data_IF_933084012746
#
_entry.id   IF_933084012746
#
_cell.length_a   1.000
_cell.length_b   1.000
_cell.length_c   1.000
_cell.angle_alpha   90.00
_cell.angle_beta   90.00
_cell.angle_gamma   90.00
#
_symmetry.space_group_name_H-M   'P 1'
#
loop_
_entity.id
_entity.type
_entity.pdbx_description
1 polymer ?
#
# COMPACT_ATOMS: atom_id res chain seq x y z
N UNK A 1 13.69 -43.79 -37.37
CA UNK A 1 13.41 -41.92 -37.56
C UNK A 1 11.79 -42.00 -36.68
N UNK A 2 12.22 -41.14 -35.69
CA UNK A 2 11.18 -40.60 -34.89
C UNK A 2 10.18 -39.33 -35.63
N UNK A 3 9.02 -39.78 -36.17
CA UNK A 3 8.06 -39.19 -36.81
C UNK A 3 7.69 -38.11 -35.96
N UNK A 4 8.34 -36.98 -35.98
CA UNK A 4 7.34 -35.75 -35.06
C UNK A 4 6.31 -35.42 -35.15
N UNK A 5 5.75 -35.22 -33.62
CA UNK A 5 4.37 -34.91 -33.77
C UNK A 5 3.68 -33.40 -34.18
N UNK A 6 3.26 -33.66 -34.76
CA UNK A 6 2.45 -32.45 -35.23
C UNK A 6 2.10 -31.21 -34.63
N UNK A 7 1.95 -29.68 -34.09
CA UNK A 7 1.55 -28.92 -33.80
C UNK A 7 1.53 -27.57 -34.71
N UNK A 8 -0.25 -26.90 -34.64
CA UNK A 8 0.16 -25.89 -34.93
C UNK A 8 -0.71 -24.87 -33.91
N UNK A 9 -0.65 -23.59 -34.46
CA UNK A 9 -1.13 -22.28 -33.22
C UNK A 9 -1.83 -21.03 -34.34
N UNK A 10 -3.08 -20.64 -33.45
CA UNK A 10 -3.85 -19.69 -34.45
C UNK A 10 -4.06 -18.80 -33.30
N UNK A 11 -4.54 -17.36 -33.59
CA UNK A 11 -4.36 -16.21 -33.05
C UNK A 11 -3.09 -15.43 -32.30
N UNK A 12 -3.29 -14.64 -31.77
CA UNK A 12 -1.94 -13.74 -30.74
C UNK A 12 -2.12 -14.20 -29.28
N UNK A 13 -1.25 -13.59 -28.56
CA UNK A 13 -1.22 -13.97 -27.27
C UNK A 13 -2.24 -13.36 -26.80
N UNK A 14 -2.62 -13.84 -25.82
CA UNK A 14 -4.02 -14.26 -25.25
C UNK A 14 -5.30 -15.14 -25.46
N UNK A 15 -5.15 -14.87 -27.11
CA UNK A 15 -6.50 -15.90 -27.57
C UNK A 15 -6.00 -17.11 -28.68
N UNK A 16 -4.38 -17.00 -28.13
CA UNK A 16 -4.01 -18.75 -28.75
C UNK A 16 -4.71 -19.78 -28.72
N UNK A 17 -5.41 -20.59 -29.67
CA UNK A 17 -5.57 -21.56 -29.75
C UNK A 17 -4.55 -22.60 -30.57
N UNK A 18 -3.71 -23.63 -29.60
CA UNK A 18 -2.88 -24.53 -30.37
C UNK A 18 -3.24 -25.88 -30.32
N UNK A 19 -3.52 -26.44 -31.57
CA UNK A 19 -3.77 -27.80 -31.65
C UNK A 19 -1.60 -28.58 -31.91
N UNK A 20 -2.00 -30.03 -31.64
CA UNK A 20 -1.15 -30.70 -31.46
C UNK A 20 -1.51 -31.96 -31.11
N UNK A 21 -0.79 -32.81 -31.50
CA UNK A 21 -0.70 -34.34 -31.27
C UNK A 21 0.10 -35.02 -30.18
N UNK A 22 -0.47 -35.32 -28.88
CA UNK A 22 0.31 -36.14 -28.17
C UNK A 22 1.48 -37.50 -28.11
N UNK A 23 0.99 -37.76 -28.90
CA UNK A 23 1.93 -38.64 -29.91
C UNK A 23 1.73 -39.01 -31.44
N UNK A 24 2.56 -39.16 -31.65
CA UNK A 24 3.09 -39.28 -33.78
C UNK A 24 1.82 -40.20 -33.98
N UNK A 25 0.48 -39.62 -34.68
CA UNK A 25 -1.08 -40.28 -35.32
C UNK A 25 -1.50 -40.19 -34.36
N UNK A 26 -1.70 -39.42 -33.23
CA UNK A 26 -2.75 -39.67 -31.87
C UNK A 26 -3.78 -38.94 -32.70
N UNK A 27 -4.75 -39.03 -31.25
CA UNK A 27 -6.01 -37.63 -32.07
C UNK A 27 -5.52 -36.54 -31.86
N UNK A 28 -5.85 -35.61 -32.42
CA UNK A 28 -5.73 -34.22 -32.11
C UNK A 28 -6.30 -33.36 -30.59
N UNK A 29 -5.27 -32.81 -30.24
CA UNK A 29 -5.68 -32.37 -29.31
C UNK A 29 -5.67 -30.70 -29.20
N UNK A 30 -6.38 -30.28 -28.62
CA UNK A 30 -6.63 -29.11 -28.33
C UNK A 30 -6.11 -27.78 -27.39
N UNK A 31 -5.72 -26.94 -26.98
CA UNK A 31 -5.01 -26.44 -26.31
C UNK A 31 -5.95 -24.49 -26.18
N UNK A 32 -6.06 -24.32 -25.20
CA UNK A 32 -7.02 -22.57 -25.38
C UNK A 32 -6.17 -21.89 -23.32
N UNK A 33 -5.97 -20.61 -23.89
CA UNK A 33 -6.22 -20.12 -22.52
C UNK A 33 -6.92 -19.54 -22.19
N UNK A 34 -7.94 -19.73 -21.17
CA UNK A 34 -9.50 -19.21 -21.09
C UNK A 34 -9.51 -18.92 -19.26
N UNK A 35 -9.54 -17.44 -19.38
CA UNK A 35 -8.82 -16.88 -18.60
C UNK A 35 -7.83 -17.32 -17.45
N UNK A 36 -6.65 -17.10 -17.99
CA UNK A 36 -5.28 -17.33 -17.15
C UNK A 36 -5.28 -18.67 -17.17
N UNK A 37 -6.15 -19.49 -17.24
CA UNK A 37 -6.04 -21.30 -17.01
C UNK A 37 -5.94 -21.93 -18.63
N UNK A 38 -5.17 -22.96 -18.56
CA UNK A 38 -4.86 -23.72 -19.71
C UNK A 38 -5.61 -25.10 -19.84
N UNK A 39 -6.79 -24.65 -21.15
CA UNK A 39 -8.05 -25.44 -20.74
C UNK A 39 -7.56 -27.06 -22.32
N UNK A 40 -7.63 -27.63 -22.06
CA UNK A 40 -7.44 -29.04 -23.23
C UNK A 40 -8.26 -29.98 -22.82
N UNK A 41 -8.43 -30.14 -24.67
CA UNK A 41 -9.27 -30.80 -25.07
C UNK A 41 -8.86 -31.94 -26.26
N UNK A 42 -9.27 -33.12 -25.81
CA UNK A 42 -9.10 -33.89 -27.28
C UNK A 42 -10.26 -33.61 -28.18
N UNK A 43 -10.39 -33.54 -29.55
CA UNK A 43 -11.15 -33.22 -30.86
C UNK A 43 -11.59 -34.70 -30.91
N UNK A 44 -11.25 -35.67 -31.25
CA UNK A 44 -11.97 -37.03 -31.17
C UNK A 44 -11.53 -37.70 -32.38
N UNK A 45 -10.33 -37.08 -33.23
CA UNK A 45 -10.31 -37.37 -34.24
C UNK A 45 -8.69 -37.18 -34.56
N UNK A 46 -8.40 -37.58 -35.66
CA UNK A 46 -7.00 -37.21 -36.37
C UNK A 46 -6.99 -36.17 -37.52
N UNK A 47 -7.92 -36.04 -38.72
CA UNK A 47 -8.24 -35.06 -38.94
C UNK A 47 -7.72 -33.29 -38.69
N UNK A 48 -6.17 -33.19 -39.57
CA UNK A 48 -6.07 -31.91 -39.08
C UNK A 48 -6.46 -30.65 -39.88
N UNK A 49 -6.99 -30.79 -41.06
CA UNK A 49 -8.01 -29.57 -41.87
C UNK A 49 -9.30 -29.58 -41.17
N UNK A 50 -10.15 -30.80 -40.47
CA UNK A 50 -10.93 -30.20 -39.65
C UNK A 50 -10.61 -29.73 -38.22
N UNK A 51 -9.67 -29.99 -37.45
CA UNK A 51 -8.81 -29.23 -36.56
C UNK A 51 -8.87 -27.86 -36.46
N UNK A 52 -8.21 -27.79 -37.58
CA UNK A 52 -7.82 -26.14 -37.55
C UNK A 52 -8.95 -25.15 -38.45
N UNK A 53 -10.03 -25.99 -38.92
CA UNK A 53 -11.44 -25.60 -38.99
C UNK A 53 -11.94 -25.33 -37.79
N UNK A 54 -12.37 -26.56 -36.56
CA UNK A 54 -12.72 -25.98 -35.48
C UNK A 54 -11.85 -24.62 -34.61
N UNK A 55 -10.52 -25.06 -34.71
CA UNK A 55 -9.72 -23.83 -33.93
C UNK A 55 -9.82 -22.61 -34.30
N UNK A 56 -9.95 -22.09 -35.62
CA UNK A 56 -10.70 -21.07 -36.53
C UNK A 56 -12.09 -20.65 -36.03
N UNK A 57 -12.88 -21.78 -36.14
CA UNK A 57 -14.16 -21.25 -35.35
C UNK A 57 -14.11 -20.93 -33.72
N UNK A 58 -13.14 -21.56 -33.00
CA UNK A 58 -13.40 -21.17 -31.82
C UNK A 58 -12.50 -19.88 -31.60
N UNK A 59 -11.49 -19.55 -32.28
CA UNK A 59 -10.74 -18.75 -32.22
C UNK A 59 -11.72 -17.15 -33.06
N UNK A 60 -11.96 -17.37 -33.90
CA UNK A 60 -13.77 -16.20 -33.82
C UNK A 60 -14.33 -15.81 -32.65
N UNK A 61 -15.08 -17.16 -32.50
CA UNK A 61 -15.98 -17.06 -30.91
C UNK A 61 -15.38 -16.59 -29.77
N UNK A 62 -13.95 -16.37 -29.31
CA UNK A 62 -13.11 -15.79 -28.58
C UNK A 62 -12.97 -14.33 -28.74
N UNK A 63 -12.99 -13.95 -30.10
CA UNK A 63 -12.62 -12.88 -30.65
C UNK A 63 -13.99 -12.20 -30.74
N UNK A 64 -15.01 -12.82 -30.82
CA UNK A 64 -16.22 -11.92 -31.24
C UNK A 64 -16.72 -11.90 -29.44
N UNK A 65 -16.02 -12.51 -28.89
CA UNK A 65 -16.64 -13.00 -27.37
C UNK A 65 -18.13 -13.53 -27.23
N UNK A 66 -17.63 -14.44 -28.29
CA UNK A 66 -19.68 -15.05 -28.19
C UNK A 66 -19.13 -16.77 -27.03
N UNK A 67 -18.01 -17.02 -26.66
CA UNK A 67 -17.56 -17.06 -25.55
C UNK A 67 -17.71 -15.97 -24.02
N UNK A 68 -18.30 -15.11 -23.97
CA UNK A 68 -19.02 -14.34 -23.30
C UNK A 68 -18.97 -15.21 -22.43
N UNK A 69 -18.40 -15.42 -21.65
CA UNK A 69 -18.45 -15.75 -19.92
C UNK A 69 -19.83 -16.21 -19.75
N UNK A 70 -20.16 -17.63 -20.07
CA UNK A 70 -21.79 -18.16 -19.73
C UNK A 70 -21.25 -17.45 -18.05
N UNK A 71 -22.13 -15.95 -17.56
CA UNK A 71 -22.08 -15.78 -16.69
C UNK A 71 -22.82 -16.37 -15.16
N UNK A 72 -22.39 -17.61 -15.51
CA UNK A 72 -23.18 -18.86 -14.33
C UNK A 72 -21.71 -18.58 -13.55
N UNK A 73 -21.71 -17.59 -12.77
CA UNK A 73 -20.99 -17.70 -11.22
C UNK A 73 -19.85 -16.53 -11.52
N UNK A 74 -19.66 -15.52 -11.28
CA UNK A 74 -18.32 -14.56 -10.64
C UNK A 74 -17.96 -15.66 -9.42
N UNK A 75 -17.13 -15.78 -9.78
CA UNK A 75 -15.92 -16.40 -9.08
C UNK A 75 -14.81 -15.54 -8.13
N UNK A 76 -14.73 -15.81 -6.61
CA UNK A 76 -13.65 -14.76 -6.11
C UNK A 76 -12.40 -14.41 -7.22
N UNK A 77 -11.94 -15.36 -7.66
CA UNK A 77 -10.31 -15.64 -8.28
C UNK A 77 -10.88 -14.52 -9.46
N UNK A 78 -11.91 -15.13 -10.43
CA UNK A 78 -11.91 -13.74 -11.95
C UNK A 78 -12.45 -12.69 -11.14
N UNK A 79 -13.36 -12.58 -10.26
CA UNK A 79 -13.69 -10.96 -9.57
C UNK A 79 -12.20 -10.52 -9.33
N UNK A 80 -11.04 -11.15 -8.89
CA UNK A 80 -9.82 -10.58 -8.57
C UNK A 80 -9.34 -9.82 -9.52
N UNK A 81 -8.95 -10.87 -10.71
CA UNK A 81 -8.02 -11.22 -12.04
C UNK A 81 -8.76 -9.46 -12.60
N UNK A 82 -9.88 -9.34 -12.91
CA UNK A 82 -11.09 -7.86 -13.37
C UNK A 82 -10.71 -6.71 -12.92
N UNK A 83 -10.75 -6.97 -11.42
CA UNK A 83 -10.55 -6.01 -10.96
C UNK A 83 -8.75 -5.07 -11.01
N UNK A 84 -8.20 -6.07 -11.20
CA UNK A 84 -6.93 -5.56 -11.13
C UNK A 84 -6.36 -5.29 -12.30
N UNK A 85 -6.97 -5.78 -13.37
CA UNK A 85 -6.90 -5.35 -14.82
C UNK A 85 -7.59 -3.99 -14.66
N UNK A 86 -8.86 -3.60 -14.22
CA UNK A 86 -9.61 -2.73 -14.62
C UNK A 86 -8.78 -1.28 -14.59
N UNK A 87 -9.11 -0.06 -15.16
CA UNK A 87 -9.09 1.31 -15.55
C UNK A 87 -9.34 1.90 -13.71
N UNK A 88 -9.90 1.65 -12.49
CA UNK A 88 -9.71 2.30 -11.19
C UNK A 88 -8.84 1.25 -10.61
N UNK A 89 -8.28 0.44 -10.55
CA UNK A 89 -7.15 -0.29 -10.26
C UNK A 89 -5.39 0.15 -11.15
N UNK A 90 -5.81 0.32 -12.67
CA UNK A 90 -4.23 0.61 -13.51
C UNK A 90 -4.03 1.82 -13.19
N UNK A 91 -4.87 3.16 -12.98
CA UNK A 91 -4.77 4.83 -12.26
C UNK A 91 -4.02 4.26 -11.11
N UNK A 92 -4.02 3.78 -10.15
CA UNK A 92 -3.32 3.93 -9.13
C UNK A 92 -1.69 3.84 -9.26
N UNK A 93 -1.39 4.46 -8.21
CA UNK A 93 0.50 4.34 -8.14
C UNK A 93 0.75 2.66 -7.71
N UNK A 94 1.62 2.80 -8.81
CA UNK A 94 2.33 0.73 -8.77
C UNK A 94 2.65 0.88 -7.26
N UNK A 95 3.09 1.30 -6.68
CA UNK A 95 3.15 0.91 -5.29
C UNK A 95 1.67 0.48 -4.60
N UNK A 96 0.79 1.21 -5.04
CA UNK A 96 -0.39 0.45 -4.31
C UNK A 96 -1.25 -0.48 -5.13
N UNK A 97 -0.77 -0.29 -6.08
CA UNK A 97 -1.21 -1.55 -7.14
C UNK A 97 -0.43 -2.97 -6.42
N UNK A 98 0.46 -2.81 -6.35
CA UNK A 98 1.39 -3.91 -5.77
C UNK A 98 0.90 -4.42 -4.45
N UNK A 99 0.33 -3.48 -3.61
CA UNK A 99 0.13 -3.78 -2.15
C UNK A 99 -1.60 -4.40 -2.31
N UNK A 100 -2.12 -3.80 -3.13
CA UNK A 100 -3.50 -4.27 -3.28
C UNK A 100 -3.57 -5.42 -4.07
N UNK A 101 -2.72 -6.03 -5.34
CA UNK A 101 -2.95 -7.12 -5.47
C UNK A 101 -2.21 -8.33 -4.32
N UNK A 102 -1.19 -8.19 -3.60
CA UNK A 102 -0.64 -9.17 -2.72
C UNK A 102 -2.43 -9.22 -1.74
N UNK A 103 -2.47 -7.96 -1.41
CA UNK A 103 -3.80 -8.04 -0.13
C UNK A 103 -5.21 -8.92 -0.96
N UNK A 104 -5.24 -8.55 -2.36
CA UNK A 104 -6.62 -9.49 -2.63
C UNK A 104 -6.17 -10.93 -3.37
N UNK A 105 -4.67 -11.18 -3.41
CA UNK A 105 -4.61 -12.62 -3.47
C UNK A 105 -4.33 -13.37 -2.48
N UNK A 106 -4.41 -12.84 -1.29
CA UNK A 106 -4.64 -13.69 0.20
C UNK A 106 -5.91 -13.86 0.37
N UNK A 107 -6.68 -12.30 0.10
CA UNK A 107 -8.06 -12.28 0.70
C UNK A 107 -8.74 -13.98 -0.09
N UNK A 108 -8.60 -13.71 -1.50
CA UNK A 108 -8.97 -14.87 -2.33
C UNK A 108 -8.98 -15.91 -2.10
N UNK A 109 -7.68 -16.37 -1.83
CA UNK A 109 -7.06 -17.70 -0.82
C UNK A 109 -7.47 -17.92 -0.28
N UNK A 110 -7.63 -17.36 0.80
CA UNK A 110 -8.45 -17.59 2.17
C UNK A 110 -9.85 -17.94 1.86
N UNK A 111 -10.64 -17.11 0.89
CA UNK A 111 -12.19 -17.83 1.03
C UNK A 111 -12.42 -18.85 -0.13
N UNK A 112 -11.31 -18.98 -1.27
CA UNK A 112 -11.48 -20.11 -1.84
C UNK A 112 -11.50 -19.26 -3.79
N UNK A 113 -10.52 -19.84 -4.23
CA UNK A 113 -10.26 -18.66 -5.65
C UNK A 113 -11.81 -18.99 -6.39
N UNK A 114 -12.11 -20.15 -6.14
CA UNK A 114 -13.26 -21.07 -7.21
C UNK A 114 -15.05 -20.53 -6.71
N UNK A 115 -14.60 -19.81 -5.63
CA UNK A 115 -15.90 -19.60 -4.49
C UNK A 115 -16.87 -18.96 -5.56
N UNK A 116 -18.19 -18.87 -5.47
CA UNK A 116 -19.40 -17.92 -6.49
C UNK A 116 -19.06 -16.69 -5.40
N UNK A 117 -18.97 -15.97 -5.66
CA UNK A 117 -19.24 -14.21 -4.84
C UNK A 117 -20.63 -14.22 -4.29
N UNK A 118 -21.59 -14.87 -5.22
CA UNK A 118 -22.89 -14.43 -4.70
C UNK A 118 -23.03 -15.55 -3.16
N UNK A 119 -22.00 -15.83 -3.34
CA UNK A 119 -22.50 -16.96 -1.46
C UNK A 119 -21.90 -16.60 -0.63
N UNK A 120 -21.32 -15.26 -0.74
CA UNK A 120 -20.34 -14.98 0.19
C UNK A 120 -21.52 -13.82 1.37
N UNK A 121 -21.19 -14.35 2.50
CA UNK A 121 -22.02 -13.82 3.79
C UNK A 121 -21.30 -12.89 4.73
N UNK A 122 -22.55 -12.42 6.06
CA UNK A 122 -21.37 -11.71 6.61
C UNK A 122 -21.19 -12.73 7.44
N UNK A 123 -21.30 -14.13 7.86
CA UNK A 123 -20.39 -15.28 8.59
C UNK A 123 -19.35 -15.44 7.92
N UNK A 124 -18.73 -15.21 6.76
CA UNK A 124 -18.11 -15.38 5.89
C UNK A 124 -16.68 -14.67 6.77
N UNK A 125 -17.19 -13.16 6.72
CA UNK A 125 -16.27 -12.14 7.10
C UNK A 125 -15.68 -12.16 8.71
N UNK A 126 -16.93 -12.90 9.56
CA UNK A 126 -16.72 -13.07 10.65
C UNK A 126 -15.74 -14.19 11.43
N UNK A 127 -16.40 -15.27 10.87
CA UNK A 127 -14.71 -16.17 10.21
C UNK A 127 -13.20 -15.54 9.95
N UNK A 128 -13.49 -15.30 8.56
CA UNK A 128 -12.24 -14.11 8.11
C UNK A 128 -11.47 -13.40 9.64
N UNK A 129 -11.95 -13.01 10.01
CA UNK A 129 -11.67 -12.18 11.20
C UNK A 129 -11.13 -12.46 11.95
N UNK A 130 -11.84 -13.93 12.61
CA UNK A 130 -11.18 -14.61 13.90
C UNK A 130 -10.47 -15.55 13.21
N UNK A 131 -9.89 -16.00 12.32
CA UNK A 131 -9.05 -16.54 11.74
C UNK A 131 -7.99 -15.31 12.01
N UNK A 132 -7.64 -14.46 11.09
CA UNK A 132 -6.87 -13.56 10.62
C UNK A 132 -6.46 -13.23 12.12
N UNK A 133 -7.60 -12.82 13.17
CA UNK A 133 -6.72 -12.62 14.75
C UNK A 133 -5.66 -13.10 15.32
N UNK A 134 -6.08 -14.72 15.11
CA UNK A 134 -5.79 -15.87 15.65
C UNK A 134 -4.48 -16.45 14.85
N UNK A 135 -4.12 -16.00 13.66
CA UNK A 135 -3.41 -16.61 12.45
C UNK A 135 -3.71 -18.14 12.32
N UNK A 136 -4.68 -18.13 12.14
CA UNK A 136 -5.44 -19.44 11.53
C UNK A 136 -4.96 -19.93 10.33
N UNK A 137 -4.74 -21.23 9.48
CA UNK A 137 -5.29 -21.36 8.45
C UNK A 137 -6.71 -21.68 7.84
N UNK A 138 -6.46 -21.10 6.86
CA UNK A 138 -7.68 -21.08 5.84
C UNK A 138 -8.72 -22.86 5.45
N UNK A 139 -9.46 -22.70 5.70
CA UNK A 139 -10.23 -24.12 5.25
C UNK A 139 -10.50 -24.35 3.89
N UNK A 140 -9.37 -23.35 2.88
CA UNK A 140 -9.16 -23.65 1.40
C UNK A 140 -7.88 -23.54 1.48
N UNK A 141 -7.41 -24.40 2.17
CA UNK A 141 -5.95 -24.76 1.83
C UNK A 141 -4.37 -23.24 2.14
N UNK A 142 -5.14 -22.55 1.75
CA UNK A 142 -4.04 -20.90 2.42
C UNK A 142 -3.35 -21.17 4.28
N UNK A 143 -2.05 -21.33 4.22
CA UNK A 143 -1.25 -21.48 4.97
C UNK A 143 -1.66 -20.35 6.43
N UNK A 144 -1.74 -21.00 7.32
CA UNK A 144 -1.44 -20.06 8.47
C UNK A 144 -0.91 -18.55 8.32
N UNK A 145 -1.48 -17.61 9.20
CA UNK A 145 -0.15 -16.43 8.72
C UNK A 145 0.33 -15.76 10.57
N UNK A 146 0.89 -14.76 10.69
CA UNK A 146 1.00 -14.13 11.98
C UNK A 146 -0.37 -13.70 12.31
N UNK A 147 -0.81 -13.76 13.50
CA UNK A 147 -2.37 -12.97 13.98
C UNK A 147 -1.62 -11.47 13.86
N UNK A 148 -2.97 -10.94 13.30
CA UNK A 148 -2.76 -9.31 12.99
C UNK A 148 -4.07 -8.47 13.79
N UNK A 149 -3.78 -6.94 13.70
CA UNK A 149 -5.07 -6.26 14.30
C UNK A 149 -5.92 -6.34 13.84
N UNK A 150 -7.26 -5.36 14.39
CA UNK A 150 -8.09 -5.16 13.51
C UNK A 150 -8.10 -4.23 12.46
N UNK A 151 -7.08 -3.11 12.63
CA UNK A 151 -7.34 -1.97 11.42
C UNK A 151 -6.32 -3.04 10.31
N UNK A 152 -5.99 -4.28 10.42
CA UNK A 152 -5.11 -4.21 8.98
C UNK A 152 -6.03 -5.90 8.31
N UNK A 153 -6.90 -6.12 9.25
CA UNK A 153 -8.51 -7.38 8.98
C UNK A 153 -9.30 -5.92 8.32
N UNK A 154 -9.48 -4.94 8.68
CA UNK A 154 -10.21 -4.05 7.87
C UNK A 154 -10.08 -3.79 6.34
N UNK A 155 -8.57 -3.23 6.52
CA UNK A 155 -8.44 -3.08 5.53
C UNK A 155 -8.26 -4.45 4.04
N UNK A 156 -7.93 -5.03 4.71
CA UNK A 156 -8.07 -6.84 3.59
C UNK A 156 -9.25 -6.95 3.10
N UNK A 157 -10.86 -6.82 4.20
CA UNK A 157 -11.81 -6.55 3.84
C UNK A 157 -12.60 -5.27 3.15
N UNK A 158 -12.01 -4.35 3.27
CA UNK A 158 -12.56 -3.00 2.86
C UNK A 158 -11.90 -3.31 1.43
N UNK A 159 -10.98 -3.87 0.79
CA UNK A 159 -10.19 -4.17 -0.54
C UNK A 159 -11.33 -5.22 -1.23
N UNK A 160 -11.69 -6.17 -1.08
CA UNK A 160 -12.61 -7.10 -1.28
C UNK A 160 -13.76 -6.61 -1.23
N UNK A 161 -14.32 -5.86 -0.21
CA UNK A 161 -15.96 -4.89 -0.44
C UNK A 161 -15.63 -3.59 -1.64
N UNK A 162 -14.31 -2.71 -1.88
CA UNK A 162 -14.43 -2.62 -3.25
C UNK A 162 -13.57 -2.83 -4.24
N UNK A 163 -13.94 -4.28 -4.64
CA UNK A 163 -13.75 -5.07 -5.79
C UNK A 163 -15.50 -5.14 -6.13
N UNK A 164 -15.68 -5.54 -4.82
CA UNK A 164 -17.26 -5.97 -5.39
C UNK A 164 -18.14 -4.69 -5.75
N UNK A 165 -17.83 -3.82 -5.01
CA UNK A 165 -18.69 -2.51 -5.56
C UNK A 165 -18.58 -2.20 -6.63
N UNK A 166 -17.14 -2.89 -7.26
CA UNK A 166 -16.78 -1.85 -8.72
C UNK A 166 -17.26 -3.13 -9.39
N UNK A 167 -17.18 -4.24 -8.83
CA UNK A 167 -17.89 -5.42 -10.16
C UNK A 167 -19.67 -5.34 -9.89
N UNK A 168 -20.27 -4.65 -8.90
CA UNK A 168 -21.75 -4.21 -9.46
C UNK A 168 -21.93 -3.25 -10.02
N UNK A 169 -20.93 -2.61 -10.48
CA UNK A 169 -21.51 -1.30 -11.35
C UNK A 169 -20.87 -1.46 -12.80
N UNK A 170 -19.96 -2.08 -12.80
CA UNK A 170 -19.18 -2.84 -14.12
C UNK A 170 -19.69 -3.39 -15.25
N UNK A 171 -20.11 -3.35 -16.44
CA UNK A 171 -21.08 -3.40 -17.44
C UNK A 171 -20.60 -4.83 -18.20
N UNK A 172 -20.59 -5.51 -18.56
CA UNK A 172 -19.95 -6.89 -19.61
C UNK A 172 -20.16 -6.27 -20.99
N UNK A 173 -19.89 -6.71 -21.25
CA UNK A 173 -19.61 -6.35 -23.30
C UNK A 173 -21.37 -6.67 -23.56
N UNK A 174 -22.14 -7.69 -22.70
CA UNK A 174 -23.22 -7.81 -23.53
C UNK A 174 -24.79 -6.61 -22.40
N UNK A 175 -23.94 -5.48 -21.66
CA UNK A 175 -24.90 -4.38 -20.81
C UNK A 175 -24.78 -4.94 -19.58
N UNK A 176 -25.08 -6.00 -19.29
CA UNK A 176 -25.68 -6.95 -18.13
C UNK A 176 -24.52 -6.53 -16.95
N UNK A 177 -24.51 -6.75 -15.74
CA UNK A 177 -23.70 -5.85 -14.48
C UNK A 177 -22.82 -7.08 -14.14
N UNK A 178 -21.88 -7.45 -14.18
CA UNK A 178 -20.63 -8.37 -13.61
C UNK A 178 -21.47 -9.08 -12.41
N UNK A 179 -22.00 -8.23 -11.75
CA UNK A 179 -22.37 -8.67 -10.37
C UNK A 179 -23.82 -8.04 -9.91
N UNK A 180 -24.68 -8.55 -10.12
CA UNK A 180 -26.39 -8.50 -10.08
C UNK A 180 -25.94 -7.34 -8.64
N UNK A 181 -25.62 -7.63 -7.41
CA UNK A 181 -26.11 -7.35 -5.88
C UNK A 181 -24.66 -7.39 -5.19
N UNK A 182 -23.60 -6.85 -4.59
CA UNK A 182 -23.02 -7.00 -3.86
C UNK A 182 -23.46 -7.67 -2.00
N UNK A 183 -23.38 -9.18 -2.35
CA UNK A 183 -23.46 -9.71 -1.14
C UNK A 183 -23.41 -9.49 0.11
N UNK A 184 -22.48 -8.18 0.64
CA UNK A 184 -21.85 -7.76 1.66
C UNK A 184 -21.93 -6.48 1.70
N UNK A 185 -23.61 -5.87 1.29
CA UNK A 185 -23.83 -4.61 1.27
C UNK A 185 -23.75 -4.59 3.24
N UNK A 186 -23.71 -3.57 3.52
CA UNK A 186 -23.77 -3.37 5.35
C UNK A 186 -23.29 -3.88 6.18
N UNK A 187 -21.97 -4.97 5.94
CA UNK A 187 -21.24 -5.47 6.58
C UNK A 187 -20.39 -4.59 7.39
N UNK A 188 -20.61 -4.91 8.46
CA UNK A 188 -19.68 -4.16 9.54
C UNK A 188 -18.17 -4.51 9.60
N UNK A 189 -17.43 -3.77 9.11
CA UNK A 189 -15.78 -3.85 9.17
C UNK A 189 -15.30 -4.61 10.52
N UNK A 190 -14.59 -4.76 10.89
CA UNK A 190 -13.29 -4.84 12.15
C UNK A 190 -12.63 -3.49 11.82
N UNK A 191 -12.64 -2.72 13.30
CA UNK A 191 -11.52 -1.03 13.37
C UNK A 191 -11.08 -1.08 14.23
N UNK A 192 -10.06 -0.46 14.44
CA UNK A 192 -8.98 -0.62 15.69
C UNK A 192 -10.01 0.29 16.40
N UNK A 193 -10.30 0.17 17.80
CA UNK A 193 -10.26 1.18 19.08
C UNK A 193 -9.48 1.73 19.57
N UNK A 194 -9.32 3.27 20.11
CA UNK A 194 -8.10 3.81 20.25
C UNK A 194 -7.00 3.64 19.93
N UNK A 195 -6.51 3.64 18.57
CA UNK A 195 -5.24 3.54 18.32
C UNK A 195 -3.85 3.77 18.85
N UNK A 196 -3.34 3.38 19.60
CA UNK A 196 -2.03 3.74 20.19
C UNK A 196 -1.28 4.89 19.13
N UNK A 197 -0.90 6.13 19.61
CA UNK A 197 -0.61 7.06 18.67
C UNK A 197 1.17 7.80 19.45
N UNK A 198 2.11 6.69 19.83
CA UNK A 198 2.86 7.83 20.55
C UNK A 198 3.58 8.89 20.09
N UNK A 199 3.79 9.96 21.00
CA UNK A 199 4.67 10.89 20.52
C UNK A 199 5.95 10.76 21.40
N UNK A 200 7.04 10.56 20.67
CA UNK A 200 8.30 11.17 21.23
C UNK A 200 7.98 12.26 22.06
N UNK A 201 8.70 11.85 23.56
CA UNK A 201 9.11 12.73 24.21
C UNK A 201 10.45 13.44 24.31
N UNK A 202 10.94 14.10 24.87
CA UNK A 202 11.93 15.49 24.45
C UNK A 202 13.60 14.97 25.12
N UNK A 203 13.10 14.13 26.11
CA UNK A 203 14.07 13.35 26.61
C UNK A 203 14.58 12.18 25.98
N UNK A 204 13.77 11.45 25.37
CA UNK A 204 13.57 10.29 24.35
C UNK A 204 14.62 10.90 23.52
N UNK A 205 13.83 11.93 23.05
CA UNK A 205 14.84 12.25 21.05
C UNK A 205 16.34 12.90 21.31
N UNK A 206 16.45 13.41 22.96
CA UNK A 206 17.72 13.55 23.23
C UNK A 206 18.53 12.60 23.19
N UNK A 207 17.88 11.83 23.83
CA UNK A 207 18.91 10.35 24.10
C UNK A 207 19.35 9.85 22.65
N UNK A 208 18.43 9.87 21.84
CA UNK A 208 18.40 9.00 20.56
C UNK A 208 19.16 10.21 19.72
N UNK A 209 19.63 11.21 20.01
CA UNK A 209 20.42 12.28 19.27
C UNK A 209 22.00 11.96 19.87
N UNK A 210 21.50 11.71 20.77
CA UNK A 210 23.42 11.53 21.66
C UNK A 210 24.04 10.27 21.17
N UNK A 211 23.46 9.10 20.60
CA UNK A 211 23.93 8.49 19.93
C UNK A 211 24.00 8.18 18.49
N UNK A 212 22.71 8.75 17.88
CA UNK A 212 22.90 8.73 16.62
C UNK A 212 24.49 8.80 15.80
N UNK A 213 25.45 9.51 15.54
CA UNK A 213 26.73 9.44 15.31
C UNK A 213 27.52 8.32 15.37
N UNK A 214 27.12 7.29 16.39
CA UNK A 214 27.65 6.24 16.43
C UNK A 214 27.48 5.39 15.33
N UNK A 215 26.26 5.24 15.10
CA UNK A 215 25.18 4.43 14.57
C UNK A 215 25.50 4.54 12.70
N UNK A 216 25.43 6.22 12.23
CA UNK A 216 26.19 6.33 11.28
C UNK A 216 25.81 8.36 11.19
N UNK A 217 26.84 8.50 10.15
CA UNK A 217 26.96 10.14 10.33
C UNK A 217 25.37 10.96 10.19
N UNK A 218 24.69 10.47 8.73
CA UNK A 218 23.82 10.86 8.56
C UNK A 218 22.52 10.46 9.10
N UNK A 219 22.39 9.87 10.66
CA UNK A 219 21.37 9.63 11.51
C UNK A 219 21.05 10.77 12.39
N UNK A 220 22.03 11.59 13.06
CA UNK A 220 21.71 12.96 13.21
C UNK A 220 20.72 13.62 12.90
N UNK A 221 21.45 13.80 11.70
CA UNK A 221 20.96 14.65 10.73
C UNK A 221 19.39 14.19 10.16
N UNK A 222 19.30 13.06 10.26
CA UNK A 222 17.70 12.74 9.91
C UNK A 222 16.76 12.62 10.89
N UNK A 223 17.29 12.71 12.32
CA UNK A 223 16.53 13.18 13.87
C UNK A 223 16.35 14.53 13.48
N UNK A 224 17.08 15.17 13.21
CA UNK A 224 16.66 16.95 13.97
C UNK A 224 16.23 17.33 12.70
N UNK A 225 15.72 17.05 11.20
CA UNK A 225 15.11 17.31 10.25
C UNK A 225 13.55 16.48 10.11
N UNK A 226 13.91 15.39 11.11
CA UNK A 226 12.33 15.01 11.29
C UNK A 226 11.52 15.67 12.14
N UNK A 227 12.25 15.89 13.20
CA UNK A 227 12.36 16.53 14.13
C UNK A 227 11.28 18.10 13.91
N UNK A 228 12.83 18.82 13.47
CA UNK A 228 12.19 20.16 13.38
C UNK A 228 11.26 20.94 12.14
N UNK A 229 11.13 19.70 11.41
CA UNK A 229 10.08 19.66 9.89
C UNK A 229 8.98 19.24 9.91
N UNK A 230 8.69 18.46 10.81
CA UNK A 230 7.20 17.91 11.00
C UNK A 230 7.03 17.24 10.20
N UNK A 231 7.79 17.18 8.74
CA UNK A 231 7.29 16.21 7.72
C UNK A 231 7.67 14.95 7.72
N UNK A 232 6.99 13.76 6.96
CA UNK A 232 6.76 12.80 6.63
C UNK A 232 7.70 12.16 6.30
N UNK A 233 8.29 10.97 6.64
CA UNK A 233 9.38 10.65 5.87
C UNK A 233 9.74 10.30 4.78
N UNK A 234 8.82 9.76 4.00
CA UNK A 234 8.54 9.99 2.11
C UNK A 234 9.24 11.80 1.98
N UNK A 235 8.83 12.34 2.15
CA UNK A 235 9.37 14.01 1.80
C UNK A 235 10.67 14.30 2.44
N UNK A 236 11.33 14.16 3.63
CA UNK A 236 12.16 14.44 3.92
C UNK A 236 13.96 13.37 3.71
N UNK A 237 13.00 12.45 3.79
CA UNK A 237 14.53 11.45 3.04
C UNK A 237 14.86 11.54 1.10
N UNK A 238 13.88 11.98 0.63
CA UNK A 238 13.84 12.53 -0.76
C UNK A 238 14.00 13.78 -0.68
N UNK A 239 14.50 14.34 -0.16
CA UNK A 239 15.43 15.94 -0.34
C UNK A 239 16.49 16.19 -0.99
N UNK A 240 16.53 16.44 -1.61
CA UNK A 240 18.12 16.98 -2.86
C UNK A 240 18.31 18.60 -2.00
N UNK A 241 19.66 18.56 -2.51
CA UNK A 241 20.60 19.65 -2.13
C UNK A 241 19.74 21.12 -2.61
N UNK A 242 19.24 20.91 -3.99
CA UNK A 242 18.71 21.85 -4.69
C UNK A 242 17.49 22.52 -4.44
N UNK A 243 17.03 21.93 -3.16
CA UNK A 243 15.61 21.86 -2.48
C UNK A 243 15.64 23.06 -0.74
N UNK A 244 17.11 22.47 -0.93
CA UNK A 244 17.48 23.40 0.55
C UNK A 244 18.01 24.98 0.25
N UNK A 245 17.42 26.30 0.19
CA UNK A 245 17.91 27.58 -0.12
C UNK A 245 18.19 28.08 1.30
N UNK A 246 19.12 27.66 1.53
CA UNK A 246 20.29 28.03 2.33
C UNK A 246 20.74 29.92 3.01
N UNK A 247 20.04 31.05 1.78
CA UNK A 247 20.18 32.17 1.53
C UNK A 247 18.72 32.63 1.99
N UNK A 248 17.61 31.95 1.86
CA UNK A 248 16.40 31.95 1.93
C UNK A 248 15.99 31.79 3.41
N UNK A 249 16.81 30.89 3.51
CA UNK A 249 16.56 30.21 4.79
C UNK A 249 15.23 28.99 4.77
N UNK A 250 14.91 28.51 3.78
CA UNK A 250 13.96 27.78 3.23
C UNK A 250 14.09 26.14 2.89
N UNK A 251 12.73 25.54 2.48
CA UNK A 251 12.91 24.26 2.30
C UNK A 251 12.17 24.26 1.22
N UNK A 252 12.10 23.60 -0.53
CA UNK A 252 11.16 23.19 -1.51
C UNK A 252 10.73 21.59 -1.35
N UNK A 253 9.08 21.48 -0.96
CA UNK A 253 9.19 20.03 -0.43
C UNK A 253 8.04 19.83 -1.80
N UNK A 254 8.69 18.61 -2.83
CA UNK A 254 8.09 18.38 -4.47
C UNK A 254 7.03 17.69 -3.91
N UNK A 255 6.10 18.37 -5.01
CA UNK A 255 4.86 17.68 -4.98
C UNK A 255 5.24 16.36 -4.83
N UNK A 256 6.04 15.66 -6.28
CA UNK A 256 6.27 13.97 -6.32
C UNK A 256 6.85 13.26 -4.87
N UNK A 257 7.17 13.33 -4.06
CA UNK A 257 7.71 13.12 -2.89
C UNK A 257 6.24 13.62 -1.69
N UNK A 258 5.36 14.30 -1.70
CA UNK A 258 3.80 14.44 -1.15
C UNK A 258 3.16 13.67 -1.43
N UNK A 259 2.51 12.71 -0.64
CA UNK A 259 1.38 12.13 -0.80
C UNK A 259 0.29 12.28 -1.44
N UNK A 260 0.19 13.73 -1.59
CA UNK A 260 -0.69 14.71 -2.10
C UNK A 260 -0.58 15.37 -3.17
N UNK A 261 0.23 15.13 -3.89
CA UNK A 261 1.00 16.25 -4.57
C UNK A 261 1.10 17.52 -4.46
N UNK A 262 1.34 18.12 -3.09
CA UNK A 262 1.61 19.83 -3.58
C UNK A 262 2.71 19.86 -3.19
N UNK A 263 3.40 20.73 -3.61
CA UNK A 263 4.45 21.25 -3.67
C UNK A 263 4.44 22.63 -2.32
N UNK A 264 5.41 22.28 -1.77
CA UNK A 264 5.70 23.71 -0.79
C UNK A 264 6.65 24.11 -0.57
N UNK A 265 6.73 25.67 -0.12
CA UNK A 265 8.55 26.36 0.30
C UNK A 265 7.86 26.40 2.05
N UNK A 266 8.51 26.68 2.81
CA UNK A 266 8.77 26.42 4.10
C UNK A 266 10.11 26.49 4.94
N UNK A 267 10.16 27.61 5.27
CA UNK A 267 11.15 28.30 6.45
C UNK A 267 11.59 26.96 7.22
N UNK A 268 13.00 26.95 7.31
CA UNK A 268 13.01 26.14 8.16
C UNK A 268 14.25 27.12 9.64
N UNK A 269 13.94 25.92 10.61
CA UNK A 269 14.84 26.52 11.79
C UNK A 269 15.88 27.02 11.69
N UNK A 270 16.42 27.56 12.75
CA UNK A 270 17.93 28.04 13.17
C UNK A 270 18.73 26.59 12.95
N UNK A 271 18.52 25.26 14.04
CA UNK A 271 18.80 23.51 14.31
C UNK A 271 18.63 23.13 12.93
N UNK A 272 17.71 23.18 12.14
CA UNK A 272 17.82 22.35 10.81
C UNK A 272 18.55 23.25 9.78
N UNK A 273 18.51 24.41 9.69
CA UNK A 273 19.59 25.17 8.67
C UNK A 273 21.37 24.71 9.02
N UNK A 274 21.49 24.67 10.46
CA UNK A 274 23.10 24.63 10.86
C UNK A 274 23.44 22.53 10.27
N UNK A 275 22.20 21.92 10.47
CA UNK A 275 22.68 20.41 10.56
C UNK A 275 22.65 20.37 9.28
N UNK A 276 21.85 21.16 8.25
CA UNK A 276 22.30 20.77 6.94
C UNK A 276 22.91 21.23 6.59
N UNK A 277 23.46 22.35 6.66
CA UNK A 277 25.20 22.62 6.10
C UNK A 277 25.97 22.20 6.63
N UNK A 278 26.32 21.80 7.54
CA UNK A 278 27.31 20.42 8.05
C UNK A 278 27.22 19.78 7.53
N UNK A 279 25.95 18.87 7.39
CA UNK A 279 25.77 17.46 6.45
C UNK A 279 26.55 18.64 4.77
N UNK A 280 26.15 18.94 4.17
CA UNK A 280 26.90 19.57 2.96
C UNK A 280 28.15 20.02 2.80
N UNK A 281 28.77 20.43 3.55
CA UNK A 281 29.92 20.64 3.92
C UNK A 281 30.83 19.33 4.01
N UNK A 282 29.97 18.22 4.88
CA UNK A 282 30.81 17.13 4.97
C UNK A 282 30.48 15.92 4.05
N UNK A 283 29.53 16.06 2.97
CA UNK A 283 29.42 15.10 1.80
C UNK A 283 30.24 15.57 0.57
N UNK A 284 30.41 16.59 0.63
CA UNK A 284 31.65 17.34 -0.60
C UNK A 284 31.27 16.22 -2.11
N UNK A 285 29.67 16.77 -1.86
CA UNK A 285 29.19 16.39 -3.47
C UNK A 285 29.14 17.03 -4.18
N UNK A 286 29.43 16.99 -5.80
CA UNK A 286 29.01 17.90 -6.66
C UNK A 286 27.91 17.79 -7.44
N UNK A 287 26.97 18.73 -7.92
CA UNK A 287 25.76 18.73 -8.69
C UNK A 287 24.58 18.54 -7.47
N UNK A 288 23.31 18.05 -8.26
CA UNK A 288 22.60 17.58 -7.44
C UNK A 288 21.79 16.57 -6.84
N UNK A 289 22.25 16.33 -5.40
CA UNK A 289 22.44 15.06 -5.34
C UNK A 289 21.48 15.03 -3.86
N UNK A 290 21.24 13.81 -3.50
CA UNK A 290 20.21 13.71 -2.54
C UNK A 290 21.19 13.94 -0.65
N UNK A 291 20.42 14.84 -0.36
CA UNK A 291 20.35 14.57 1.35
C UNK A 291 20.95 13.78 1.93
N UNK A 292 20.17 12.28 1.84
CA UNK A 292 19.88 11.23 2.38
C UNK A 292 20.82 10.72 0.81
N UNK A 293 21.65 10.42 0.74
CA UNK A 293 21.97 9.40 -0.47
C UNK A 293 22.10 7.63 -0.09
N UNK A 294 21.76 6.95 -1.11
CA UNK A 294 21.92 5.31 -0.73
C UNK A 294 23.08 5.22 -0.72
N UNK A 295 23.47 4.00 -0.04
CA UNK A 295 24.85 3.59 0.38
C UNK A 295 25.41 2.99 -1.41
N UNK A 296 24.76 2.45 -2.13
CA UNK A 296 25.14 1.99 -3.41
C UNK A 296 24.95 2.40 -4.42
N UNK A 297 24.12 3.44 -4.28
CA UNK A 297 23.91 4.50 -5.54
C UNK A 297 23.96 6.03 -5.25
N UNK A 298 24.82 6.99 -4.63
CA UNK A 298 24.88 7.50 -4.04
C UNK A 298 23.88 9.30 -5.03
N UNK A 299 23.19 8.68 -6.37
CA UNK A 299 22.15 9.29 -7.11
C UNK A 299 21.04 9.36 -6.63
N UNK A 300 20.26 8.57 -5.60
CA UNK A 300 19.36 7.81 -5.27
C UNK A 300 19.10 8.11 -3.72
N UNK A 301 18.22 8.33 -3.35
CA UNK A 301 17.54 8.49 -1.57
C UNK A 301 18.05 6.94 -1.71
N UNK A 302 17.83 7.64 -0.21
CA UNK A 302 17.89 6.15 0.97
C UNK A 302 16.84 5.77 1.39
N UNK A 303 16.58 4.13 1.06
CA UNK A 303 16.02 3.56 1.30
C UNK A 303 15.12 3.54 2.77
N UNK A 304 13.97 3.28 2.78
CA UNK A 304 13.23 3.99 4.05
C UNK A 304 13.32 2.39 5.36
N UNK A 305 13.59 0.95 4.92
CA UNK A 305 14.21 0.24 5.63
C UNK A 305 15.43 0.50 6.32
N UNK A 306 16.69 0.95 5.26
CA UNK A 306 17.73 1.86 5.86
C UNK A 306 17.67 2.81 7.46
N UNK A 307 16.63 3.25 7.01
CA UNK A 307 16.47 4.94 7.90
C UNK A 307 15.71 4.48 8.85
N UNK A 308 14.78 3.15 8.96
CA UNK A 308 14.01 2.26 9.90
C UNK A 308 15.11 1.58 10.76
N UNK A 309 16.25 1.11 9.87
CA UNK A 309 17.09 0.29 10.64
C UNK A 309 18.08 0.93 11.86
N UNK A 310 18.54 2.27 11.08
CA UNK A 310 19.04 2.97 11.93
C UNK A 310 18.74 3.80 13.50
N UNK A 311 17.11 4.03 12.78
CA UNK A 311 16.40 4.13 14.29
C UNK A 311 16.20 3.39 15.35
N UNK A 312 16.13 2.07 14.66
CA UNK A 312 16.13 0.78 15.66
C UNK A 312 17.19 0.78 15.92
N UNK A 313 18.12 0.68 15.55
CA UNK A 313 19.85 0.98 16.69
C UNK A 313 19.43 1.66 17.32
N UNK A 314 19.14 3.00 17.26
CA UNK A 314 19.64 4.21 18.01
C UNK A 314 18.82 3.81 19.29
N UNK A 315 17.45 3.69 19.22
CA UNK A 315 16.52 2.64 20.31
C UNK A 315 17.51 1.74 21.32
N UNK A 316 18.24 0.73 20.64
CA UNK A 316 18.75 0.02 21.66
C UNK A 316 19.91 0.21 22.39
N UNK A 317 20.63 0.97 21.59
CA UNK A 317 21.70 1.89 21.77
C UNK A 317 21.70 2.96 22.92
N UNK A 318 20.65 3.43 22.81
CA UNK A 318 19.87 4.72 23.93
C UNK A 318 19.29 3.55 25.08
N UNK A 319 19.02 2.33 25.12
CA UNK A 319 18.34 1.80 26.51
C UNK A 319 17.35 2.12 26.15
N UNK A 320 16.47 2.78 24.77
CA UNK A 320 15.02 2.79 25.00
C UNK A 320 13.96 2.10 24.71
N UNK A 321 13.22 1.72 25.35
CA UNK A 321 12.26 0.62 24.76
C UNK A 321 11.41 1.33 23.86
N UNK A 322 11.48 0.91 22.47
CA UNK A 322 10.31 1.44 21.60
C UNK A 322 8.98 1.27 21.58
N UNK A 323 8.00 1.53 21.60
CA UNK A 323 6.58 1.43 21.70
C UNK A 323 6.10 1.28 20.41
N UNK A 324 4.84 0.63 20.15
CA UNK A 324 4.25 -0.22 19.02
C UNK A 324 4.23 1.42 18.24
N UNK A 325 4.47 1.48 16.68
CA UNK A 325 4.16 2.44 16.07
C UNK A 325 5.09 3.96 16.37
N UNK A 326 6.40 4.38 17.23
CA UNK A 326 7.27 4.66 17.63
C UNK A 326 7.83 4.78 16.59
N UNK A 327 7.99 4.95 15.37
CA UNK A 327 9.21 5.36 14.27
C UNK A 327 8.78 6.94 14.20
N UNK A 328 9.61 7.27 13.21
CA UNK A 328 9.60 8.39 12.33
C UNK A 328 7.99 9.14 12.40
N UNK A 329 7.64 8.74 12.55
CA UNK A 329 6.00 9.57 12.97
C UNK A 329 5.66 9.67 14.44
N UNK A 330 6.65 9.24 15.52
CA UNK A 330 6.32 9.70 16.92
C UNK A 330 7.14 11.57 16.79
N UNK A 331 8.10 11.58 16.14
CA UNK A 331 8.51 12.71 16.06
C UNK A 331 7.70 14.04 15.15
N UNK A 332 6.63 13.51 14.55
CA UNK A 332 6.14 14.61 13.63
C UNK A 332 5.09 14.39 14.50
N UNK A 333 4.64 13.57 15.24
CA UNK A 333 3.53 13.74 16.39
C UNK A 333 4.11 15.07 17.80
N UNK A 334 4.90 14.37 17.86
CA UNK A 334 5.85 15.56 19.09
C UNK A 334 5.86 16.86 18.60
N UNK A 335 6.32 17.34 17.06
CA UNK A 335 6.45 18.15 16.37
C UNK A 335 4.62 19.36 16.25
N UNK A 336 3.63 18.30 15.98
CA UNK A 336 2.52 19.01 15.86
C UNK A 336 1.74 18.94 17.43
N UNK A 337 2.13 18.23 18.49
CA UNK A 337 1.56 18.45 19.65
C UNK A 337 2.24 19.50 20.23
N UNK A 338 3.36 20.21 19.81
CA UNK A 338 4.16 21.50 20.89
C UNK A 338 3.95 22.72 20.15
N UNK A 339 3.12 22.40 18.76
CA UNK A 339 3.16 23.61 18.05
C UNK A 339 1.08 23.94 18.04
N UNK A 340 0.50 23.55 19.17
CA UNK A 340 -0.92 23.14 19.27
C UNK A 340 -1.72 24.89 19.62
N UNK A 341 -0.53 25.67 20.12
CA UNK A 341 -1.08 26.82 20.35
C UNK A 341 -0.70 27.60 19.31
N UNK A 342 -0.34 27.35 18.13
CA UNK A 342 -0.10 28.13 17.13
C UNK A 342 -1.30 27.87 16.17
N UNK A 343 -2.04 28.91 15.07
CA UNK A 343 -2.72 28.98 13.87
C UNK A 343 -2.98 27.69 13.33
N UNK A 344 -4.22 26.41 13.40
CA UNK A 344 -3.80 25.56 13.10
C UNK A 344 -3.51 25.20 11.90
N UNK A 345 -4.36 26.08 10.68
CA UNK A 345 -4.10 26.22 9.52
C UNK A 345 -2.35 26.53 8.78
N UNK A 346 -1.68 27.15 10.01
CA UNK A 346 -0.14 27.43 9.76
C UNK A 346 0.11 25.79 9.92
N UNK A 347 0.09 25.87 11.24
CA UNK A 347 0.83 24.26 11.69
C UNK A 347 0.20 22.85 10.37
N UNK A 348 -0.73 23.19 9.62
CA UNK A 348 -1.14 22.00 8.91
C UNK A 348 -0.29 22.68 7.60
N UNK A 349 -0.43 23.92 7.09
CA UNK A 349 0.57 24.08 5.84
C UNK A 349 2.01 23.44 6.50
N UNK A 350 2.41 24.14 7.13
CA UNK A 350 3.98 24.28 7.41
C UNK A 350 4.66 22.44 7.73
N UNK A 351 3.91 21.53 8.39
CA UNK A 351 4.15 20.59 8.32
C UNK A 351 3.41 19.65 6.95
N UNK A 352 3.23 20.15 6.02
CA UNK A 352 2.41 19.66 4.98
C UNK A 352 1.32 18.42 5.46
N UNK A 353 0.47 18.73 6.10
CA UNK A 353 -0.82 18.16 5.66
C UNK A 353 -2.44 18.84 4.73
N UNK A 354 -3.13 17.97 4.52
CA UNK A 354 -3.95 18.50 3.86
C UNK A 354 -5.17 19.03 4.36
N UNK A 355 -5.34 18.25 5.52
CA UNK A 355 -6.46 18.91 6.19
C UNK A 355 -6.02 19.30 8.01
N UNK A 356 -6.50 20.12 8.29
CA UNK A 356 -6.76 20.29 9.87
C UNK A 356 -7.65 19.68 10.54
N UNK A 357 -8.04 18.87 9.97
CA UNK A 357 -9.09 17.91 10.67
C UNK A 357 -8.09 16.43 10.80
N UNK A 358 -6.58 16.82 9.91
CA UNK A 358 -6.01 15.02 10.04
C UNK A 358 -5.18 15.47 11.25
N UNK A 359 -4.33 16.57 11.43
CA UNK A 359 -3.60 17.10 12.45
C UNK A 359 -4.66 17.05 13.54
N UNK A 360 -5.45 17.58 14.18
CA UNK A 360 -6.26 17.62 15.13
C UNK A 360 -6.63 16.07 15.77
N UNK A 361 -7.08 15.41 14.75
CA UNK A 361 -7.71 13.54 15.12
C UNK A 361 -6.37 12.49 15.11
N UNK A 362 -5.15 13.30 14.44
CA UNK A 362 -4.40 11.35 14.06
C UNK A 362 -2.79 12.47 14.75
N UNK A 363 -2.32 13.54 14.89
CA UNK A 363 -1.08 13.86 15.14
C UNK A 363 -1.10 15.00 16.53
N UNK A 364 -1.53 16.30 16.30
CA UNK A 364 -1.80 16.63 17.81
C UNK A 364 -2.11 15.62 19.07
N UNK A 365 -2.06 15.94 19.67
CA UNK A 365 -2.72 15.30 21.21
C UNK A 365 -2.59 16.40 22.56
N UNK A 366 -3.17 15.73 23.84
CA UNK A 366 -2.96 16.39 24.81
C UNK A 366 -1.79 16.13 25.64
N UNK A 367 -0.93 17.10 26.06
CA UNK A 367 -0.29 16.92 27.32
C UNK A 367 -0.35 16.96 28.34
N UNK A 368 0.00 17.05 29.70
CA UNK A 368 -0.25 16.35 30.79
C UNK A 368 -0.10 18.12 31.12
N UNK A 369 0.98 18.72 30.88
CA UNK A 369 1.08 20.35 31.41
C UNK A 369 -0.25 21.00 30.87
N UNK A 370 -0.86 21.25 29.80
CA UNK A 370 -1.60 22.15 29.13
C UNK A 370 -2.92 21.30 29.49
N UNK A 371 -3.34 19.88 30.03
CA UNK A 371 -5.21 19.33 30.90
C UNK A 371 -4.39 20.01 32.29
N UNK A 372 -3.59 19.63 32.66
CA UNK A 372 -3.78 20.62 34.00
C UNK A 372 -4.29 22.21 34.33
N UNK A 373 -3.56 23.26 33.12
CA UNK A 373 -3.71 24.23 32.30
C UNK A 373 -5.13 24.33 32.73
N UNK A 374 -5.91 23.69 31.80
CA UNK A 374 -7.15 23.99 31.44
C UNK A 374 -8.30 23.56 32.65
N UNK A 375 -7.63 22.34 33.46
CA UNK A 375 -8.68 21.58 34.51
C UNK A 375 -8.59 22.97 35.55
N UNK A 376 -6.99 23.43 36.23
CA UNK A 376 -7.13 24.41 37.10
C UNK A 376 -7.16 25.73 37.32
N UNK A 377 -7.48 26.03 35.72
CA UNK A 377 -7.73 27.63 35.36
C UNK A 377 -8.99 27.44 35.05
N UNK A 378 -10.10 27.41 35.53
CA UNK A 378 -11.64 27.65 34.79
C UNK A 378 -11.94 28.99 34.71
N UNK A 379 -12.41 29.71 33.30
CA UNK A 379 -12.70 30.48 33.33
C UNK A 379 -13.97 31.69 34.01
N UNK A 380 -14.59 30.68 34.27
CA UNK A 380 -15.52 30.99 35.68
C UNK A 380 -15.24 30.10 36.72
N UNK A 381 -15.35 30.23 37.94
CA UNK A 381 -15.26 30.25 39.74
C UNK A 381 -16.64 30.41 39.75
N UNK A 382 -17.82 29.41 40.23
CA UNK A 382 -19.13 29.63 40.62
C UNK A 382 -18.47 29.32 42.01
N UNK A 383 -18.61 31.11 42.69
CA UNK A 383 -18.13 30.90 43.99
C UNK A 383 -19.57 30.53 44.17
N UNK A 384 -19.58 29.50 45.49
CA UNK A 384 -20.88 29.59 46.10
C UNK A 384 -20.79 29.77 47.39
N UNK A 385 -21.74 30.48 47.44
CA UNK A 385 -22.20 31.87 48.65
C UNK A 385 -22.89 30.51 49.68
#
# INVERSE_FOLDING_TARGET
>A
MTRKCWTKSLGERGTRVRLYEDRAGGPIMRSVFINGREVRKSLGHRDRERAIRQAYELLTALLANEHALEVHSLTLGLLSDLYLESPAHMGKKARSQCDEGRTLKRVVAWFGPTRRVETLSDSDVRRYTMARRQGLPSPHGAEAGRPVGDRTIGADLELLLRALRWAARERTTTGERLLKENPLVGVRLPSEKNPKRPVMQHDEYLKLLAVAERIHPLLQLALIVAEGTGRRLSAWRNLFWDDVDFDAGAIRWRAAHDKKGYEQVVPMSGDVKEALMAARRAQQTIGNTPVFPAPRNPTRSSGRHLLDDWLRKAYELAGLTRQPGAMWHSMRRKWATERKGYPIKDVTFAGGWRTERTVLSSYQQADAETVRQVVLHPTHRVVSR
#
